data_IF_990350928150
#
_entry.id   IF_990350928150
#
_cell.length_a   1.000
_cell.length_b   1.000
_cell.length_c   1.000
_cell.angle_alpha   90.00
_cell.angle_beta   90.00
_cell.angle_gamma   90.00
#
_symmetry.space_group_name_H-M   'P 1'
#
loop_
_entity.id
_entity.type
_entity.pdbx_description
1 polymer ?
#
# COMPACT_ATOMS: atom_id res chain seq x y z
N UNK A 1 11.56 -20.98 -10.76
CA UNK A 1 10.85 -19.63 -10.57
C UNK A 1 9.93 -19.46 -10.84
N UNK A 2 8.88 -18.95 -9.99
CA UNK A 2 7.55 -18.91 -10.28
C UNK A 2 6.96 -17.74 -10.60
N UNK A 3 6.89 -17.79 -11.50
CA UNK A 3 6.01 -16.79 -12.26
C UNK A 3 5.75 -15.70 -11.74
N UNK A 4 5.92 -14.39 -11.88
CA UNK A 4 5.54 -12.96 -11.11
C UNK A 4 3.85 -12.65 -11.72
N UNK A 5 3.27 -12.32 -11.01
CA UNK A 5 1.56 -12.00 -11.32
C UNK A 5 1.47 -11.30 -12.65
N UNK A 6 2.80 -10.22 -13.32
CA UNK A 6 2.56 -9.65 -14.01
C UNK A 6 2.77 -10.24 -15.73
N UNK A 7 3.79 -11.65 -15.32
CA UNK A 7 3.88 -12.44 -16.42
C UNK A 7 2.91 -13.33 -16.37
N UNK A 8 1.84 -13.84 -15.35
CA UNK A 8 0.44 -14.39 -15.59
C UNK A 8 0.07 -13.87 -16.20
N UNK A 9 -0.51 -12.43 -15.64
CA UNK A 9 -1.14 -11.53 -16.77
C UNK A 9 -0.96 -11.60 -18.35
N UNK A 10 0.48 -11.18 -18.48
CA UNK A 10 0.73 -11.00 -19.72
C UNK A 10 0.55 -12.24 -20.67
N UNK A 11 0.54 -13.44 -20.28
CA UNK A 11 0.12 -15.07 -20.79
C UNK A 11 -0.94 -14.95 -20.63
N UNK A 12 -1.82 -14.71 -19.83
CA UNK A 12 -3.76 -15.00 -19.79
C UNK A 12 -4.59 -13.79 -20.85
N UNK A 13 -3.67 -12.88 -21.13
CA UNK A 13 -4.00 -11.46 -21.89
C UNK A 13 -3.85 -12.59 -23.28
N UNK A 14 -2.53 -13.03 -23.77
CA UNK A 14 -2.22 -13.67 -25.26
C UNK A 14 -3.59 -14.60 -25.41
N UNK A 15 -3.52 -15.50 -24.39
CA UNK A 15 -4.39 -16.83 -24.74
C UNK A 15 -6.00 -16.17 -24.82
N UNK A 16 -6.42 -15.05 -24.57
CA UNK A 16 -7.36 -14.53 -24.63
C UNK A 16 -8.01 -13.56 -26.36
N UNK A 17 -6.39 -13.37 -26.62
CA UNK A 17 -6.40 -12.43 -28.20
C UNK A 17 -6.58 -13.43 -28.94
N UNK A 18 -5.69 -14.89 -28.65
CA UNK A 18 -5.75 -15.66 -29.73
C UNK A 18 -6.70 -16.92 -30.09
N UNK A 19 -7.58 -16.89 -28.64
CA UNK A 19 -8.73 -17.81 -28.78
C UNK A 19 -10.04 -17.03 -28.77
N UNK A 20 -10.56 -16.19 -28.90
CA UNK A 20 -11.82 -15.52 -28.54
C UNK A 20 -12.46 -14.63 -29.94
N UNK A 21 -13.12 -14.52 -30.27
CA UNK A 21 -13.96 -13.38 -31.08
C UNK A 21 -13.52 -11.87 -30.69
N UNK A 22 -13.81 -11.01 -31.54
CA UNK A 22 -13.42 -9.78 -30.99
C UNK A 22 -14.54 -9.58 -30.11
N UNK A 23 -15.68 -9.31 -29.80
CA UNK A 23 -16.63 -8.77 -29.04
C UNK A 23 -16.81 -9.56 -27.90
N UNK A 24 -15.77 -10.77 -27.39
CA UNK A 24 -15.59 -11.33 -25.99
C UNK A 24 -14.33 -10.85 -25.63
N UNK A 25 -13.43 -10.50 -26.70
CA UNK A 25 -11.94 -9.94 -26.10
C UNK A 25 -12.32 -8.85 -25.11
N UNK A 26 -13.68 -7.93 -25.14
CA UNK A 26 -13.50 -6.78 -24.09
C UNK A 26 -13.60 -7.15 -23.04
N UNK A 27 -15.02 -7.86 -22.63
CA UNK A 27 -15.63 -8.38 -21.39
C UNK A 27 -14.58 -9.66 -21.03
N UNK A 28 -13.66 -10.15 -21.55
CA UNK A 28 -12.77 -10.90 -20.89
C UNK A 28 -11.47 -10.08 -20.35
N UNK A 29 -11.33 -9.34 -21.35
CA UNK A 29 -10.09 -8.23 -20.58
C UNK A 29 -10.45 -7.31 -19.40
N UNK A 30 -11.48 -7.08 -19.50
CA UNK A 30 -12.08 -6.07 -18.02
C UNK A 30 -11.94 -7.09 -16.93
N UNK A 31 -12.43 -8.00 -17.33
CA UNK A 31 -12.14 -9.01 -15.86
C UNK A 31 -11.26 -9.70 -15.45
N UNK A 32 -9.85 -9.34 -16.39
CA UNK A 32 -8.46 -9.74 -16.34
C UNK A 32 -7.93 -8.90 -15.69
N UNK A 33 -8.22 -7.14 -15.70
CA UNK A 33 -7.95 -6.26 -15.22
C UNK A 33 -8.23 -6.27 -13.97
N UNK A 34 -9.76 -6.31 -13.35
CA UNK A 34 -10.38 -6.37 -12.25
C UNK A 34 -9.33 -7.39 -11.53
N UNK A 35 -9.36 -8.41 -12.06
CA UNK A 35 -8.33 -9.99 -11.28
C UNK A 35 -7.41 -9.45 -10.77
N UNK A 36 -6.20 -8.47 -11.80
CA UNK A 36 -5.02 -8.17 -11.36
C UNK A 36 -5.03 -7.46 -10.44
N UNK A 37 -6.17 -6.12 -10.38
CA UNK A 37 -6.07 -5.11 -9.64
C UNK A 37 -6.28 -5.56 -7.97
N UNK A 38 -7.16 -6.66 -7.62
CA UNK A 38 -7.12 -7.05 -6.70
C UNK A 38 -5.95 -8.40 -5.89
N UNK A 39 -5.43 -9.34 -7.32
CA UNK A 39 -4.17 -9.89 -6.97
C UNK A 39 -3.23 -8.91 -6.56
N UNK A 40 -2.28 -7.75 -7.16
CA UNK A 40 -1.57 -7.00 -6.79
C UNK A 40 -2.20 -5.95 -5.64
N UNK A 41 -2.99 -6.52 -4.78
CA UNK A 41 -3.33 -5.42 -4.06
C UNK A 41 -3.30 -4.02 -4.05
N UNK A 42 -3.62 -3.35 -5.25
CA UNK A 42 -3.30 -2.05 -5.65
C UNK A 42 -4.36 -1.19 -4.77
N UNK A 43 -3.71 -0.65 -4.37
CA UNK A 43 -3.93 0.55 -3.71
C UNK A 43 -4.58 1.96 -4.13
N UNK A 44 -5.57 2.29 -4.64
CA UNK A 44 -5.64 3.50 -5.77
C UNK A 44 -4.57 4.51 -4.65
N UNK A 45 -4.05 5.51 -5.64
CA UNK A 45 -3.37 7.02 -6.00
C UNK A 45 -3.79 7.79 -4.46
N UNK A 46 -4.59 8.01 -4.32
CA UNK A 46 -5.27 8.57 -3.32
C UNK A 46 -5.44 8.21 -1.90
N UNK A 47 -5.98 6.87 -1.92
CA UNK A 47 -6.05 6.09 -0.90
C UNK A 47 -3.82 5.93 -0.04
N UNK A 48 -3.55 5.78 -1.03
CA UNK A 48 -2.08 5.76 -0.68
C UNK A 48 -1.69 6.97 0.01
N UNK A 49 -2.17 8.23 -0.33
CA UNK A 49 -1.46 9.64 -0.29
C UNK A 49 -2.36 10.25 1.02
N UNK A 50 -3.38 9.30 1.56
CA UNK A 50 -3.99 9.44 2.92
C UNK A 50 -3.67 8.58 4.00
N UNK A 51 -3.01 7.65 3.64
CA UNK A 51 -2.09 6.34 4.34
C UNK A 51 -0.81 7.60 4.57
N UNK A 52 -0.03 7.82 3.44
CA UNK A 52 1.00 8.87 3.86
C UNK A 52 1.12 9.70 4.65
N UNK A 53 -0.30 10.58 4.79
CA UNK A 53 -0.35 11.69 5.51
C UNK A 53 -0.84 11.10 6.95
N UNK A 54 -1.32 10.52 7.38
CA UNK A 54 -1.69 9.55 8.24
C UNK A 54 -0.57 8.76 9.35
N UNK A 55 0.58 8.51 8.31
CA UNK A 55 2.24 8.32 8.73
C UNK A 55 2.57 9.11 9.10
N UNK A 56 3.12 10.61 8.54
CA UNK A 56 3.37 11.72 8.68
C UNK A 56 3.03 12.05 10.01
N UNK A 57 1.48 12.39 10.55
CA UNK A 57 1.06 12.95 11.02
C UNK A 57 1.68 12.28 12.61
N UNK A 58 1.62 10.89 12.42
CA UNK A 58 1.53 9.64 13.39
C UNK A 58 3.65 10.39 13.94
N UNK A 59 4.16 10.38 13.45
CA UNK A 59 5.79 10.55 13.21
C UNK A 59 5.55 11.97 14.03
N UNK A 60 4.99 12.89 13.62
CA UNK A 60 5.43 14.30 14.36
C UNK A 60 4.42 13.74 15.81
N UNK A 61 3.52 13.37 15.88
CA UNK A 61 2.72 12.83 17.11
C UNK A 61 3.83 12.01 18.30
N UNK A 62 4.55 11.05 17.21
CA UNK A 62 5.92 10.71 18.32
C UNK A 62 6.60 11.46 18.92
N UNK A 63 7.33 11.94 18.02
CA UNK A 63 8.36 12.90 18.42
C UNK A 63 7.80 14.13 19.42
N UNK A 64 6.28 14.54 19.54
CA UNK A 64 6.30 15.17 20.61
C UNK A 64 6.04 14.39 22.06
N UNK A 65 5.68 13.38 21.24
CA UNK A 65 5.17 12.50 22.80
C UNK A 65 7.22 12.30 23.13
N UNK A 66 7.54 11.92 22.62
CA UNK A 66 9.41 11.55 23.19
C UNK A 66 9.92 12.82 23.75
N UNK A 67 9.91 14.22 23.61
CA UNK A 67 9.88 15.20 23.56
C UNK A 67 9.32 15.55 25.40
N UNK A 68 8.40 15.08 25.31
CA UNK A 68 7.72 15.30 26.48
C UNK A 68 7.93 14.49 27.61
N UNK A 69 8.49 13.38 27.40
CA UNK A 69 8.61 12.07 28.39
C UNK A 69 10.37 12.46 28.60
N UNK A 70 11.05 12.93 27.82
CA UNK A 70 12.48 13.28 27.86
C UNK A 70 12.37 14.85 29.09
N UNK A 71 11.51 15.55 28.65
CA UNK A 71 11.34 16.90 29.77
C UNK A 71 10.52 16.10 31.23
N UNK A 72 9.37 15.15 31.30
CA UNK A 72 9.35 14.33 32.49
C UNK A 72 10.87 13.89 33.20
N UNK A 73 11.21 12.93 32.58
CA UNK A 73 12.57 11.81 32.82
C UNK A 73 13.24 13.47 33.75
N UNK A 74 13.39 14.25 33.44
CA UNK A 74 14.95 15.48 33.01
C UNK A 74 14.32 15.85 34.91
N UNK A 75 12.78 16.30 35.28
CA UNK A 75 12.33 16.89 35.91
C UNK A 75 12.27 15.82 37.25
N UNK A 76 11.99 14.78 37.08
CA UNK A 76 12.17 13.58 38.09
C UNK A 76 13.49 13.21 38.52
N UNK A 77 14.60 13.47 37.67
CA UNK A 77 15.95 13.23 37.66
C UNK A 77 16.21 14.32 39.21
N UNK A 78 16.26 15.84 38.56
CA UNK A 78 16.49 16.99 39.55
C UNK A 78 15.54 16.80 40.71
N UNK A 79 14.03 16.42 41.09
CA UNK A 79 13.60 16.22 42.07
C UNK A 79 14.05 14.97 42.99
N UNK A 80 15.05 14.06 42.51
CA UNK A 80 15.40 12.92 43.44
C UNK A 80 16.88 12.99 44.09
N UNK A 81 17.36 14.02 43.51
CA UNK A 81 19.08 14.90 44.25
C UNK A 81 18.92 16.02 44.75
N UNK A 82 17.69 16.27 45.54
CA UNK A 82 17.11 17.54 46.41
C UNK A 82 16.69 16.51 47.53
#
# INVERSE_FOLDING_TARGET
MKPTPLEELSGKIGELLANSPAKDIEKNLRAVFHNVSTRLDLVPREEFEVQQAVLQKTRDMVEALETRVAALEQQLQKGGDA
#
